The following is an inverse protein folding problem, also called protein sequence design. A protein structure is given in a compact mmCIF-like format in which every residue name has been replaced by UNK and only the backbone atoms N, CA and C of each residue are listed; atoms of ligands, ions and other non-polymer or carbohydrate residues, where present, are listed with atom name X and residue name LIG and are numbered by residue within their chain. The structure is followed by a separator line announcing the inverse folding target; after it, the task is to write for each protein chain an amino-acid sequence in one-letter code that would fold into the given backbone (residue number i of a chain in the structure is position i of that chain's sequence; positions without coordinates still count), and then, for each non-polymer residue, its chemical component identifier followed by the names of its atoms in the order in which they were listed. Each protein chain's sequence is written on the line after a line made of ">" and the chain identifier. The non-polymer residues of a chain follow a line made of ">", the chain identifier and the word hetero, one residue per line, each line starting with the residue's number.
data_IF_341622369190
#
_entry.id   IF_341622369190
#
_cell.length_a   1.000
_cell.length_b   1.000
_cell.length_c   1.000
_cell.angle_alpha   90.00
_cell.angle_beta   90.00
_cell.angle_gamma   90.00
#
_symmetry.space_group_name_H-M   'P 1'
#
loop_
_entity.id
_entity.type
_entity.pdbx_description
1 polymer ?
#
# COMPACT_ATOMS: atom_id res chain seq x y z
N UNK A 1 -6.05 4.20 9.91
CA UNK A 1 -7.26 5.36 9.09
C UNK A 1 -7.33 4.65 8.21
N UNK A 2 -8.80 4.68 8.17
CA UNK A 2 -9.30 3.88 6.47
C UNK A 2 -8.71 4.73 5.37
N UNK A 3 -8.90 4.20 4.56
CA UNK A 3 -8.19 4.56 2.58
C UNK A 3 -9.46 3.68 2.10
N UNK A 4 -10.07 4.80 0.98
CA UNK A 4 -11.05 4.08 -0.04
C UNK A 4 -10.58 4.48 -1.19
N UNK A 5 -11.32 3.97 -2.07
CA UNK A 5 -11.94 4.31 -3.62
C UNK A 5 -13.67 3.64 -4.03
N UNK A 6 -14.19 5.11 -4.10
CA UNK A 6 -14.92 4.62 -4.82
C UNK A 6 -14.95 4.65 -6.23
N UNK A 7 -15.69 3.92 -6.66
CA UNK A 7 -15.93 3.64 -8.47
C UNK A 7 -17.25 3.63 -8.92
N UNK A 8 -17.44 4.53 -9.76
CA UNK A 8 -19.21 4.51 -10.37
C UNK A 8 -19.41 4.28 -11.62
N UNK A 9 -19.95 4.54 -12.34
CA UNK A 9 -20.13 4.63 -13.55
C UNK A 9 -19.27 5.33 -14.56
N UNK A 10 -19.45 6.31 -13.75
CA UNK A 10 -18.80 7.93 -14.50
C UNK A 10 -17.57 8.49 -13.51
N UNK A 11 -16.93 8.10 -12.60
CA UNK A 11 -16.33 9.23 -11.47
C UNK A 11 -15.44 7.64 -10.83
N UNK A 12 -14.09 7.88 -11.07
CA UNK A 12 -13.40 7.58 -9.86
C UNK A 12 -12.91 8.37 -8.54
N UNK A 13 -13.15 7.93 -7.62
CA UNK A 13 -12.58 8.94 -6.56
C UNK A 13 -11.88 8.09 -5.56
N UNK A 14 -10.75 8.76 -4.81
CA UNK A 14 -10.33 8.22 -3.72
C UNK A 14 -10.58 8.62 -2.52
N UNK A 15 -10.56 8.36 -1.57
CA UNK A 15 -11.48 9.10 -0.13
C UNK A 15 -9.71 8.40 0.97
N UNK A 16 -9.08 9.97 1.62
CA UNK A 16 -7.98 9.91 2.23
C UNK A 16 -8.30 10.68 3.69
N UNK A 17 -7.95 10.46 4.66
CA UNK A 17 -7.38 11.28 6.11
C UNK A 17 -6.69 12.70 5.41
N UNK A 18 -7.13 13.49 6.46
CA UNK A 18 -6.46 14.88 6.03
C UNK A 18 -5.49 15.07 6.18
N UNK A 19 -4.53 14.08 7.48
CA UNK A 19 -2.96 13.86 7.54
C UNK A 19 -2.54 13.52 6.56
N UNK A 20 -2.87 12.57 5.61
CA UNK A 20 -2.26 11.89 4.55
C UNK A 20 -2.70 12.71 2.93
N UNK A 21 -3.93 13.86 2.95
CA UNK A 21 -4.03 14.07 1.80
C UNK A 21 -3.67 14.64 1.01
N UNK A 22 -1.89 14.96 0.91
CA UNK A 22 -1.28 15.60 -0.18
C UNK A 22 -0.24 13.94 -1.00
N UNK A 23 -0.71 13.13 -0.17
CA UNK A 23 -0.21 11.72 -1.28
C UNK A 23 -1.07 11.40 -2.36
N UNK A 24 -2.87 10.98 -1.99
CA UNK A 24 -3.43 11.12 -3.10
C UNK A 24 -3.67 12.34 -4.28
N UNK A 25 -3.34 13.53 -3.77
CA UNK A 25 -3.48 14.43 -4.74
C UNK A 25 -2.13 14.62 -5.45
N UNK A 26 -1.15 14.27 -5.55
CA UNK A 26 -0.12 13.59 -6.12
C UNK A 26 -0.04 12.82 -6.98
N UNK A 27 -0.48 11.70 -6.19
CA UNK A 27 -0.47 10.61 -7.03
C UNK A 27 -1.76 9.74 -7.78
N UNK A 28 -2.79 10.34 -7.58
CA UNK A 28 -3.96 9.97 -8.02
C UNK A 28 -4.30 10.68 -9.26
N UNK A 29 -4.71 10.03 -9.93
CA UNK A 29 -5.38 10.15 -11.77
C UNK A 29 -6.97 11.24 -11.60
N UNK A 30 -7.50 10.71 -10.09
CA UNK A 30 -9.01 10.90 -9.95
C UNK A 30 -9.41 11.89 -8.54
N UNK A 31 -10.65 12.59 -8.45
CA UNK A 31 -10.88 13.00 -7.35
C UNK A 31 -10.31 12.55 -5.93
N UNK A 32 -10.08 13.64 -4.93
CA UNK A 32 -9.85 12.86 -3.61
C UNK A 32 -11.00 13.59 -2.60
N UNK A 33 -11.23 13.14 -2.12
CA UNK A 33 -11.95 13.25 -1.19
C UNK A 33 -11.58 13.45 0.28
N UNK A 34 -11.42 14.57 1.15
CA UNK A 34 -10.60 14.63 2.56
C UNK A 34 -11.46 14.45 3.53
N UNK A 35 -11.14 13.56 4.41
CA UNK A 35 -12.18 13.78 5.73
C UNK A 35 -10.83 13.86 7.06
N UNK A 36 -11.78 14.48 7.74
CA UNK A 36 -11.32 14.91 9.06
C UNK A 36 -10.78 13.53 10.22
N UNK A 37 -10.08 13.21 10.68
CA UNK A 37 -9.44 12.05 11.68
C UNK A 37 -10.18 11.76 12.79
N UNK A 38 -10.57 12.84 13.27
CA UNK A 38 -11.18 13.01 14.52
C UNK A 38 -12.53 11.74 14.91
N UNK A 39 -13.28 11.53 13.55
CA UNK A 39 -14.10 10.64 13.96
C UNK A 39 -14.40 9.51 12.71
N UNK A 40 -14.40 8.14 12.92
CA UNK A 40 -14.57 6.85 12.00
C UNK A 40 -15.70 7.54 10.87
N UNK A 41 -16.86 7.92 11.48
CA UNK A 41 -17.84 8.15 10.80
C UNK A 41 -17.48 9.60 9.80
N UNK A 42 -16.57 9.86 9.92
CA UNK A 42 -16.24 11.32 8.57
C UNK A 42 -15.67 10.47 7.34
N UNK A 43 -15.19 9.15 7.28
CA UNK A 43 -14.86 8.19 6.27
C UNK A 43 -16.43 8.00 5.78
N UNK A 44 -17.31 7.76 6.54
CA UNK A 44 -18.35 7.25 5.88
C UNK A 44 -19.50 8.44 5.43
N UNK A 45 -19.30 9.42 6.17
CA UNK A 45 -19.14 10.94 5.18
C UNK A 45 -18.93 10.87 3.72
N UNK A 46 -17.54 11.02 3.40
CA UNK A 46 -17.03 11.22 2.59
C UNK A 46 -17.85 10.19 1.69
N UNK A 47 -18.31 8.88 1.75
CA UNK A 47 -18.19 7.93 0.88
C UNK A 47 -19.78 8.30 -0.18
N UNK A 48 -20.92 8.85 1.32
CA UNK A 48 -21.81 9.35 0.71
C UNK A 48 -21.82 10.29 -0.15
N UNK A 49 -20.89 11.66 0.45
CA UNK A 49 -20.95 12.45 -0.38
C UNK A 49 -20.37 12.40 -2.17
N UNK A 50 -19.67 10.99 -2.39
CA UNK A 50 -19.36 10.53 -3.65
C UNK A 50 -20.51 9.82 -4.21
N UNK A 51 -21.28 9.18 -3.72
CA UNK A 51 -22.41 8.01 -3.94
C UNK A 51 -23.56 9.08 -4.10
N UNK A 52 -23.58 10.17 -2.96
CA UNK A 52 -25.33 10.53 -3.21
C UNK A 52 -26.25 9.84 -2.21
N UNK A 53 -27.21 10.49 -1.41
CA UNK A 53 -28.03 10.16 -0.74
C UNK A 53 -29.52 10.17 -1.33
N UNK A 54 -30.10 10.91 -2.66
CA UNK A 54 -31.33 10.74 -2.81
C UNK A 54 -31.11 9.74 -3.98
N UNK A 55 -30.47 9.61 -4.34
CA UNK A 55 -30.37 7.92 -5.46
C UNK A 55 -29.32 6.93 -4.93
N UNK A 56 -29.52 6.49 -4.37
CA UNK A 56 -28.66 5.42 -3.32
C UNK A 56 -28.56 4.36 -4.53
N UNK A 57 -27.35 3.89 -5.11
CA UNK A 57 -27.46 2.60 -6.27
C UNK A 57 -27.86 1.19 -5.60
N UNK A 58 -28.69 0.99 -6.79
CA UNK A 58 -29.23 -0.62 -6.48
C UNK A 58 -27.86 -1.63 -6.15
N UNK A 59 -26.86 -1.79 -6.55
CA UNK A 59 -25.52 -2.55 -6.32
C UNK A 59 -25.04 -2.14 -5.64
N UNK A 60 -23.87 -2.86 -5.08
CA UNK A 60 -22.81 -1.78 -4.27
C UNK A 60 -21.59 -3.46 -4.52
N UNK A 61 -20.87 -3.04 -5.58
CA UNK A 61 -19.56 -4.32 -5.32
C UNK A 61 -18.73 -3.63 -3.80
N UNK A 62 -18.32 -4.53 -3.23
CA UNK A 62 -17.21 -4.30 -2.04
C UNK A 62 -16.16 -5.81 -1.81
N UNK A 63 -15.41 -5.04 -1.04
CA UNK A 63 -13.91 -6.07 -1.29
C UNK A 63 -14.18 -6.90 0.45
N UNK A 64 -15.12 -7.55 0.49
CA UNK A 64 -14.89 -8.29 1.61
C UNK A 64 -14.06 -8.49 2.46
N UNK A 65 -12.97 -9.33 1.76
CA UNK A 65 -11.54 -9.63 2.07
C UNK A 65 -10.75 -8.31 2.85
N UNK A 66 -10.83 -7.26 2.46
CA UNK A 66 -10.39 -5.79 3.12
C UNK A 66 -11.68 -4.81 4.16
N UNK A 67 -12.46 -5.33 3.83
CA UNK A 67 -13.73 -4.05 4.77
C UNK A 67 -13.94 -4.47 6.13
N UNK A 68 -13.74 -4.52 7.29
CA UNK A 68 -14.63 -5.07 8.35
C UNK A 68 -15.84 -5.17 8.33
N UNK A 69 -15.77 -6.08 8.94
CA UNK A 69 -17.20 -6.04 9.27
C UNK A 69 -18.15 -5.00 9.69
N UNK A 70 -17.36 -4.43 11.19
CA UNK A 70 -17.98 -3.01 11.21
C UNK A 70 -18.51 -2.00 10.36
N UNK A 71 -17.17 -1.57 9.60
CA UNK A 71 -17.74 -1.45 8.51
C UNK A 71 -18.42 -1.69 7.48
N UNK A 72 -18.59 -2.79 7.21
CA UNK A 72 -19.59 -3.16 6.48
C UNK A 72 -21.13 -2.99 6.85
N UNK A 73 -21.48 -2.88 8.17
CA UNK A 73 -22.30 -2.94 8.53
C UNK A 73 -23.15 -1.41 8.74
N UNK A 74 -21.59 -0.63 9.13
CA UNK A 74 -22.08 1.28 8.96
C UNK A 74 -21.89 1.29 7.58
N UNK A 75 -21.65 0.76 6.49
CA UNK A 75 -22.34 1.14 4.95
C UNK A 75 -23.27 0.84 4.89
N UNK A 76 -23.54 -1.05 5.29
CA UNK A 76 -25.45 -1.30 4.84
C UNK A 76 -26.61 -0.60 5.89
N UNK A 77 -26.22 0.03 6.93
CA UNK A 77 -27.56 1.02 7.19
C UNK A 77 -27.13 2.56 6.59
N UNK A 78 -26.13 2.91 5.65
CA UNK A 78 -26.64 3.93 4.89
C UNK A 78 -27.43 3.58 3.41
N UNK A 79 -26.66 2.47 3.12
CA UNK A 79 -27.59 1.91 1.87
C UNK A 79 -28.59 0.57 2.26
N UNK A 80 -29.44 0.87 2.90
CA UNK A 80 -30.23 -0.28 2.93
C UNK A 80 -31.54 -0.87 2.10
N UNK A 81 -31.61 0.06 0.84
CA UNK A 81 -32.36 -0.74 -0.23
C UNK A 81 -30.86 -1.41 -1.48
N UNK A 82 -29.62 -1.14 -0.91
CA UNK A 82 -28.73 -1.54 -2.16
C UNK A 82 -28.55 -2.79 -1.79
N UNK A 83 -28.49 -3.98 -2.94
CA UNK A 83 -27.60 -5.03 -3.04
C UNK A 83 -26.02 -5.13 -2.92
N UNK A 84 -25.53 -5.86 -1.95
CA UNK A 84 -23.96 -6.26 -2.04
C UNK A 84 -23.58 -7.15 -2.05
N UNK A 85 -22.23 -7.07 -3.24
CA UNK A 85 -22.14 -8.15 -3.89
C UNK A 85 -20.32 -8.07 -3.32
N UNK A 86 -19.79 -9.23 -3.40
CA UNK A 86 -18.20 -9.36 -2.97
C UNK A 86 -18.12 -9.39 -4.43
N UNK A 87 -16.84 -8.42 -4.39
CA UNK A 87 -16.25 -8.03 -6.02
C UNK A 87 -14.33 -8.43 -5.41
N UNK A 88 -13.97 -8.71 -4.21
CA UNK A 88 -12.26 -9.18 -3.45
C UNK A 88 -11.89 -9.78 -5.27
N UNK A 89 -12.93 -11.00 -5.28
CA UNK A 89 -11.63 -12.06 -6.48
C UNK A 89 -11.63 -11.19 -7.44
N UNK A 90 -12.26 -10.15 -8.09
CA UNK A 90 -12.41 -10.05 -9.83
C UNK A 90 -11.54 -8.83 -9.64
N UNK A 91 -11.40 -8.16 -8.54
CA UNK A 91 -10.57 -7.23 -8.12
C UNK A 91 -8.87 -7.39 -7.76
N UNK A 92 -8.95 -8.95 -7.00
CA UNK A 92 -7.79 -9.78 -7.51
C UNK A 92 -7.47 -10.09 -8.95
N UNK A 93 -7.96 -10.66 -9.54
CA UNK A 93 -7.59 -10.73 -11.12
C UNK A 93 -6.87 -9.86 -11.80
N UNK A 94 -7.85 -8.79 -11.57
CA UNK A 94 -7.50 -7.53 -12.40
C UNK A 94 -5.85 -7.13 -12.23
N UNK A 95 -5.58 -7.02 -11.03
CA UNK A 95 -3.90 -7.26 -10.01
C UNK A 95 -2.99 -8.00 -10.49
N UNK A 96 -3.22 -9.54 -10.99
CA UNK A 96 -3.11 -10.52 -11.17
C UNK A 96 -1.86 -10.26 -12.62
N UNK A 97 -2.42 -9.67 -13.93
CA UNK A 97 -2.03 -9.19 -14.75
C UNK A 97 -1.59 -8.10 -14.57
N UNK A 98 -0.31 -7.54 -15.12
CA UNK A 98 0.56 -6.57 -14.80
C UNK A 98 0.55 -5.62 -16.20
N UNK A 99 0.46 -4.97 -16.27
CA UNK A 99 0.83 -4.02 -17.88
C UNK A 99 2.10 -3.59 -18.04
N UNK A 100 2.61 -3.38 -19.05
CA UNK A 100 3.93 -2.78 -19.70
C UNK A 100 4.74 -2.14 -19.24
N UNK A 101 4.37 -1.32 -18.37
CA UNK A 101 4.68 -0.43 -17.67
C UNK A 101 5.11 -0.56 -16.28
N UNK A 102 4.00 -1.76 -15.71
CA UNK A 102 4.20 -2.10 -14.32
C UNK A 102 5.27 -3.41 -14.68
N UNK A 103 5.27 -4.06 -15.83
CA UNK A 103 6.25 -4.88 -15.64
C UNK A 103 7.67 -4.00 -15.94
N UNK A 104 8.19 -2.77 -16.38
CA UNK A 104 9.18 -2.40 -15.71
C UNK A 104 9.67 -1.65 -15.09
N UNK A 105 8.40 -0.95 -13.90
CA UNK A 105 8.72 -0.69 -12.90
C UNK A 105 9.29 -2.10 -11.87
N UNK A 106 8.67 -3.15 -12.36
CA UNK A 106 9.28 -4.44 -11.28
C UNK A 106 10.29 -4.59 -11.76
N UNK A 107 10.64 -4.56 -12.74
CA UNK A 107 12.31 -4.96 -13.01
C UNK A 107 12.72 -4.15 -12.67
N UNK A 108 12.79 -2.43 -12.66
CA UNK A 108 13.95 -1.34 -12.40
C UNK A 108 13.74 -2.09 -10.05
N UNK A 109 12.84 -2.10 -9.51
CA UNK A 109 12.85 -2.54 -8.70
C UNK A 109 13.68 -4.07 -8.45
N UNK A 110 13.67 -5.18 -8.91
CA UNK A 110 14.68 -5.81 -8.76
C UNK A 110 15.78 -5.71 -9.24
N UNK A 111 16.09 -4.75 -10.33
CA UNK A 111 17.58 -4.60 -9.91
C UNK A 111 17.86 -3.56 -8.97
N UNK A 112 17.36 -2.84 -7.96
CA UNK A 112 17.85 -2.38 -7.17
C UNK A 112 17.85 -3.17 -6.02
N UNK A 113 17.13 -4.29 -6.28
CA UNK A 113 17.03 -5.38 -4.68
C UNK A 113 18.55 -6.52 -4.90
N UNK A 114 18.88 -6.51 -6.10
CA UNK A 114 20.49 -6.93 -6.91
C UNK A 114 21.67 -5.85 -6.13
N UNK A 115 21.28 -5.05 -6.18
CA UNK A 115 22.28 -3.93 -5.68
C UNK A 115 22.98 -4.11 -4.36
N UNK A 116 21.40 -4.53 -3.88
CA UNK A 116 21.21 -4.48 -2.40
C UNK A 116 22.37 -5.90 -1.87
N UNK A 117 21.55 -6.95 -2.14
CA UNK A 117 21.90 -8.50 -2.41
C UNK A 117 23.74 -7.96 -2.62
N UNK A 118 23.67 -7.46 -3.35
CA UNK A 118 25.80 -7.13 -3.76
C UNK A 118 26.42 -6.73 -2.72
N UNK A 119 25.89 -5.59 -2.26
CA UNK A 119 25.84 -5.13 -1.47
C UNK A 119 26.53 -6.06 0.31
N UNK A 120 25.15 -6.70 0.74
CA UNK A 120 25.03 -7.60 1.59
C UNK A 120 26.72 -8.76 1.30
N UNK A 121 26.53 -9.39 0.04
CA UNK A 121 27.63 -10.53 0.58
C UNK A 121 28.77 -9.93 0.88
N UNK A 122 29.49 -8.38 0.28
CA UNK A 122 30.66 -7.53 0.74
C UNK A 122 30.36 -7.16 2.26
N UNK A 123 29.82 -7.17 3.04
CA UNK A 123 29.21 -7.10 3.91
C UNK A 123 29.34 -8.20 4.92
N UNK A 124 28.95 -9.36 4.66
CA UNK A 124 29.13 -10.06 5.42
C UNK A 124 30.72 -10.68 5.92
N UNK A 125 30.78 -10.13 7.50
CA UNK A 125 32.10 -10.29 7.83
C UNK A 125 32.29 -10.60 9.41
N UNK A 126 33.30 -11.29 9.95
CA UNK A 126 33.18 -11.90 11.53
C UNK A 126 32.63 -10.77 12.67
N UNK A 127 33.18 -9.69 11.90
CA UNK A 127 33.23 -8.22 13.32
C UNK A 127 31.98 -7.63 12.79
N UNK A 128 30.87 -7.87 11.57
CA UNK A 128 29.73 -7.05 11.76
C UNK A 128 28.65 -7.41 12.17
N UNK A 129 27.59 -7.11 12.84
CA UNK A 129 26.30 -6.79 13.09
C UNK A 129 25.27 -7.68 11.69
N UNK A 130 24.49 -8.44 11.83
CA UNK A 130 23.38 -8.63 11.26
C UNK A 130 22.47 -7.35 10.99
N UNK A 131 22.46 -6.02 12.06
CA UNK A 131 21.80 -5.01 11.60
C UNK A 131 22.77 -3.91 10.92
N UNK A 132 24.34 -4.33 11.15
CA UNK A 132 25.06 -2.90 10.03
C UNK A 132 24.85 -3.73 8.77
N UNK A 133 24.94 -5.10 8.68
CA UNK A 133 24.52 -5.45 6.77
C UNK A 133 23.34 -4.98 6.19
N UNK A 134 22.17 -5.50 7.15
CA UNK A 134 21.31 -4.46 6.75
C UNK A 134 21.00 -3.40 6.51
N UNK A 135 21.63 -2.48 7.31
CA UNK A 135 21.80 -0.99 6.72
C UNK A 135 22.61 -0.84 6.05
N UNK A 136 23.96 -1.34 5.69
CA UNK A 136 24.96 -0.99 4.52
C UNK A 136 24.05 -1.56 3.02
N UNK A 137 23.43 -2.77 3.09
CA UNK A 137 22.25 -2.64 1.91
C UNK A 137 20.89 -1.72 1.56
N UNK A 138 20.39 -1.69 2.55
CA UNK A 138 19.45 -0.58 2.43
C UNK A 138 19.77 0.98 2.12
N UNK A 139 21.19 1.63 2.87
CA UNK A 139 21.93 2.25 2.47
C UNK A 139 22.18 2.52 0.55
N UNK A 140 22.64 1.16 0.51
CA UNK A 140 23.24 1.08 -0.92
C UNK A 140 21.95 1.17 -2.11
N UNK A 141 20.82 0.65 -1.86
CA UNK A 141 19.49 0.91 -2.45
C UNK A 141 18.90 2.45 -2.35
N UNK A 142 19.01 2.97 -1.78
CA UNK A 142 18.08 4.23 -1.41
C UNK A 142 19.16 5.23 -2.20
N UNK A 143 20.58 4.68 -1.98
CA UNK A 143 21.67 5.92 -3.02
C UNK A 143 21.26 5.40 -4.43
N UNK A 144 21.15 4.49 -4.63
CA UNK A 144 20.80 4.20 -6.23
C UNK A 144 19.31 4.16 -6.78
N UNK A 145 18.34 4.41 -5.75
CA UNK A 145 17.26 5.21 -6.52
C UNK A 145 16.96 6.59 -6.48
N UNK A 146 17.58 7.25 -5.95
CA UNK A 146 17.70 8.39 -5.97
C UNK A 146 18.61 8.93 -7.35
N UNK A 147 19.65 8.64 -7.57
CA UNK A 147 20.41 8.99 -8.97
C UNK A 147 20.06 7.96 -9.66
N UNK A 148 19.39 7.02 -10.11
CA UNK A 148 18.29 6.61 -11.13
C UNK A 148 17.00 7.29 -11.45
N UNK A 149 16.58 6.92 -10.09
CA UNK A 149 14.95 7.93 -10.07
C UNK A 149 15.02 9.09 -9.25
N UNK A 150 15.30 10.73 -9.55
CA UNK A 150 15.61 11.57 -9.23
C UNK A 150 13.74 12.45 -9.16
N UNK A 151 13.16 11.62 -9.98
CA UNK A 151 11.54 12.04 -9.56
C UNK A 151 10.89 10.87 -8.39
N UNK A 152 11.54 10.32 -7.91
CA UNK A 152 11.28 9.34 -6.84
C UNK A 152 10.74 9.90 -5.55
N UNK A 153 9.21 10.24 -5.19
CA UNK A 153 9.13 11.08 -4.19
C UNK A 153 9.08 10.60 -2.84
N UNK A 154 9.21 8.96 -3.03
CA UNK A 154 8.76 8.30 -2.02
C UNK A 154 9.81 6.92 -1.61
N UNK A 155 10.35 6.63 -0.77
CA UNK A 155 11.53 5.28 -0.57
C UNK A 155 10.65 4.57 0.60
N UNK A 156 11.29 3.34 -0.04
CA UNK A 156 9.89 2.11 1.46
C UNK A 156 11.29 1.73 0.84
N UNK A 157 11.80 1.12 1.54
CA UNK A 157 13.07 0.12 1.23
C UNK A 157 12.96 -0.91 2.29
N UNK A 158 13.56 -2.23 2.06
CA UNK A 158 13.25 -2.91 3.76
C UNK A 158 14.71 -3.90 3.50
N UNK A 159 15.59 -4.19 4.52
CA UNK A 159 16.54 -5.50 4.45
C UNK A 159 16.38 -5.91 5.43
N UNK A 160 15.93 -7.24 5.42
CA UNK A 160 16.06 -8.37 6.93
C UNK A 160 17.47 -8.91 6.76
N UNK A 161 18.49 -9.06 7.65
CA UNK A 161 19.95 -9.61 7.21
C UNK A 161 19.29 -10.92 8.67
N UNK A 162 19.59 -12.22 8.41
CA UNK A 162 19.65 -12.77 9.42
C UNK A 162 20.85 -13.88 9.24
N UNK A 163 21.46 -14.50 10.23
CA UNK A 163 22.42 -15.24 10.14
C UNK A 163 22.11 -16.24 11.01
N UNK A 164 23.06 -17.15 11.47
CA UNK A 164 23.19 -18.67 12.51
C UNK A 164 22.16 -18.93 12.96
N UNK A 165 22.30 -19.09 14.11
CA UNK A 165 20.96 -19.93 14.63
C UNK A 165 19.62 -18.98 14.39
N UNK A 166 19.73 -17.61 14.19
CA UNK A 166 18.72 -16.46 13.78
C UNK A 166 18.08 -16.92 12.98
N UNK A 167 18.38 -17.32 12.09
CA UNK A 167 17.44 -18.35 10.49
C UNK A 167 16.38 -19.09 10.60
N UNK A 168 16.10 -19.43 11.70
CA UNK A 168 15.37 -20.91 12.57
C UNK A 168 13.88 -20.11 12.18
N UNK A 169 13.94 -18.81 11.87
CA UNK A 169 12.52 -18.33 12.10
C UNK A 169 12.72 -16.89 11.02
N UNK A 170 11.67 -17.49 9.69
CA UNK A 170 11.61 -16.74 8.50
C UNK A 170 11.08 -14.96 8.78
N UNK A 171 10.74 -14.37 9.75
CA UNK A 171 10.34 -13.59 10.03
C UNK A 171 11.45 -12.52 11.36
N UNK A 172 12.02 -12.91 11.82
CA UNK A 172 12.36 -12.39 12.36
C UNK A 172 13.17 -11.23 11.92
N UNK A 173 13.44 -9.82 12.91
CA UNK A 173 14.27 -9.01 12.06
C UNK A 173 15.72 -9.14 12.82
N UNK A 174 16.28 -8.44 12.03
CA UNK A 174 17.65 -8.50 11.78
C UNK A 174 18.12 -7.84 13.25
N UNK A 175 18.63 -8.58 14.30
CA UNK A 175 19.82 -8.79 15.57
C UNK A 175 20.86 -7.55 15.62
N UNK A 176 20.64 -7.03 16.76
CA UNK A 176 22.34 -6.06 16.89
C UNK A 176 23.34 -7.07 17.30
N UNK A 177 23.31 -8.01 17.72
CA UNK A 177 24.02 -8.93 17.74
C UNK A 177 24.10 -10.29 17.29
N UNK A 178 24.89 -10.45 17.07
CA UNK A 178 25.51 -11.87 16.17
C UNK A 178 25.58 -13.02 17.47
#
# INVERSE_FOLDING_TARGET
>A
RPYGCVITQNKISTISANIDASQPWRRSHCDNVIYTDWKRDNFLRAIVSIIGRDEPPKNIGIENDHVTLDMREKIGSIFTFSVFSDVSKDLMKLRMIKSNEEIEIIRNGARIADIGGEEIVKNIREDNTEIEVAIAARDRMEREIVKSYPGAEYMDTWVWFQSGINTDGAHNLSLIHI
#
